data_IF_106241800812
#
_entry.id   IF_106241800812
#
_cell.length_a   1.000
_cell.length_b   1.000
_cell.length_c   1.000
_cell.angle_alpha   90.00
_cell.angle_beta   90.00
_cell.angle_gamma   90.00
#
_symmetry.space_group_name_H-M   'P 1'
#
loop_
_entity.id
_entity.type
_entity.pdbx_description
1 polymer ?
#
# COMPACT_ATOMS: atom_id res chain seq x y z
N UNK A 1 3.23 -18.36 -7.48
CA UNK A 1 4.09 -17.60 -7.52
C UNK A 1 4.21 -16.97 -6.54
N UNK A 2 5.62 -16.68 -5.74
CA UNK A 2 5.28 -16.00 -4.86
C UNK A 2 5.45 -14.20 -5.32
N UNK A 3 4.79 -13.45 -4.21
CA UNK A 3 4.24 -12.57 -4.88
C UNK A 3 5.44 -11.93 -3.64
N UNK A 4 5.80 -10.61 -4.65
CA UNK A 4 6.81 -9.97 -3.70
C UNK A 4 6.74 -8.35 -4.18
N UNK A 5 6.33 -7.83 -3.01
CA UNK A 5 6.20 -6.00 -3.49
C UNK A 5 7.87 -5.46 -3.82
N UNK A 6 7.62 -4.23 -4.66
CA UNK A 6 8.72 -3.57 -4.77
C UNK A 6 8.62 -2.17 -3.60
N UNK A 7 9.82 -1.76 -3.75
CA UNK A 7 10.34 -0.71 -2.56
C UNK A 7 9.10 0.52 -2.93
N UNK A 8 8.36 0.64 -3.20
CA UNK A 8 7.42 1.82 -3.44
C UNK A 8 6.20 1.28 -3.12
N UNK A 9 5.37 0.23 -4.00
CA UNK A 9 4.72 -0.38 -2.78
C UNK A 9 4.81 -0.79 -1.82
N UNK A 10 5.71 -1.39 -0.46
CA UNK A 10 6.03 -1.01 0.57
C UNK A 10 5.85 0.28 1.37
N UNK A 11 6.13 1.15 0.34
CA UNK A 11 6.04 2.72 0.71
C UNK A 11 4.40 2.48 1.00
N UNK A 12 3.91 2.28 -0.41
CA UNK A 12 2.06 3.13 -0.17
C UNK A 12 1.25 1.69 0.60
N UNK A 13 1.79 0.59 0.74
CA UNK A 13 1.04 -0.49 2.09
C UNK A 13 1.17 0.74 2.66
N UNK A 14 2.49 0.96 3.76
CA UNK A 14 3.13 1.61 4.75
C UNK A 14 2.03 2.86 5.20
N UNK A 15 1.82 3.25 4.25
CA UNK A 15 1.70 4.54 4.50
C UNK A 15 -0.15 4.43 4.80
N UNK A 16 -1.16 3.73 4.04
CA UNK A 16 -2.53 3.48 4.14
C UNK A 16 -3.06 1.50 4.66
N UNK A 17 -1.84 1.83 5.56
CA UNK A 17 -1.99 0.38 5.92
C UNK A 17 -2.96 0.36 7.34
N UNK A 18 -3.99 -0.85 7.07
CA UNK A 18 -5.22 -1.27 8.41
C UNK A 18 -5.14 -2.20 8.62
N UNK A 19 -5.93 -2.64 9.54
CA UNK A 19 -5.80 -3.77 10.49
C UNK A 19 -6.17 -5.33 9.49
N UNK A 20 -6.26 -4.75 8.73
CA UNK A 20 -6.55 -6.23 7.50
C UNK A 20 -5.87 -5.86 6.25
N UNK A 21 -5.66 -6.88 5.30
CA UNK A 21 -5.20 -6.58 4.05
C UNK A 21 -6.49 -6.14 2.72
N UNK A 22 -7.41 -6.40 3.51
CA UNK A 22 -8.72 -5.64 2.68
C UNK A 22 -8.96 -4.58 3.14
N UNK A 23 -9.00 -3.74 4.51
CA UNK A 23 -9.24 -2.62 5.06
C UNK A 23 -7.84 -2.03 3.93
N UNK A 24 -6.61 -2.44 4.19
CA UNK A 24 -5.65 -1.57 3.61
C UNK A 24 -6.30 -1.56 1.98
N UNK A 25 -6.74 -2.45 1.07
CA UNK A 25 -7.10 -2.57 -0.24
C UNK A 25 -7.99 -1.59 -0.11
N UNK A 26 -9.10 -1.15 0.76
CA UNK A 26 -10.02 -0.14 0.02
C UNK A 26 -10.06 1.02 0.68
N UNK A 27 -8.77 1.26 1.84
CA UNK A 27 -8.28 2.38 1.78
C UNK A 27 -7.43 3.00 0.85
N UNK A 28 -6.53 2.28 -0.02
CA UNK A 28 -6.01 2.14 -1.08
C UNK A 28 -6.72 3.09 -2.42
N UNK A 29 -7.73 1.84 -2.56
CA UNK A 29 -8.71 2.44 -3.60
C UNK A 29 -9.73 4.07 -3.20
N UNK A 30 -9.26 4.05 -2.00
CA UNK A 30 -10.76 5.72 -1.36
C UNK A 30 -9.35 6.61 -1.71
N UNK A 31 -7.92 6.72 -1.72
CA UNK A 31 -7.18 7.57 -1.93
C UNK A 31 -6.86 8.17 -3.13
N UNK A 32 -7.28 7.10 -4.03
CA UNK A 32 -7.24 7.37 -5.76
C UNK A 32 -7.64 8.81 -6.34
N UNK A 33 -8.52 9.44 -5.73
CA UNK A 33 -9.24 10.48 -6.37
C UNK A 33 -8.30 11.51 -5.77
N UNK A 34 -7.37 11.46 -4.61
CA UNK A 34 -6.59 12.70 -4.08
C UNK A 34 -5.62 12.36 -4.53
N UNK A 35 -5.36 11.58 -5.31
CA UNK A 35 -3.59 11.32 -6.05
C UNK A 35 -3.94 12.04 -7.06
N UNK A 36 -2.89 13.44 -7.37
CA UNK A 36 -2.58 13.86 -8.00
C UNK A 36 -2.07 13.88 -9.53
N UNK A 37 -1.92 14.30 -11.11
CA UNK A 37 -1.83 13.84 -12.42
C UNK A 37 -0.83 13.71 -12.56
N UNK A 38 -0.06 12.28 -11.53
CA UNK A 38 1.59 11.64 -11.49
C UNK A 38 0.83 10.50 -12.17
N UNK A 39 1.98 10.52 -13.62
CA UNK A 39 1.57 9.81 -14.78
C UNK A 39 1.86 8.35 -14.14
N UNK A 40 2.73 8.36 -12.96
CA UNK A 40 3.47 6.93 -13.02
C UNK A 40 2.35 6.48 -11.30
N UNK A 41 1.88 7.11 -10.49
CA UNK A 41 1.27 7.08 -9.74
C UNK A 41 -0.11 5.41 -9.87
N UNK A 42 -0.65 5.95 -11.09
CA UNK A 42 -1.87 5.13 -10.86
C UNK A 42 -1.02 3.76 -11.21
N UNK A 43 -0.25 3.79 -12.17
CA UNK A 43 0.57 2.00 -12.07
C UNK A 43 1.02 1.73 -10.97
N UNK A 44 1.80 2.37 -10.03
CA UNK A 44 1.87 2.00 -8.76
C UNK A 44 0.72 1.23 -7.89
N UNK A 45 -0.53 1.88 -8.09
CA UNK A 45 -1.62 1.68 -7.29
C UNK A 45 -2.14 0.86 -7.90
N UNK A 46 -1.70 0.35 -9.22
CA UNK A 46 -2.62 -1.24 -9.72
C UNK A 46 -1.56 -1.82 -10.01
N UNK A 47 -0.18 -1.90 -9.86
CA UNK A 47 0.56 -2.88 -9.21
C UNK A 47 0.19 -3.67 -7.95
N UNK A 48 0.39 -2.80 -6.66
CA UNK A 48 0.05 -2.94 -5.37
C UNK A 48 -1.22 -3.76 -5.22
N UNK A 49 -1.78 -3.00 -5.86
CA UNK A 49 -3.43 -3.80 -5.66
C UNK A 49 -3.63 -4.73 -6.08
N UNK A 50 -3.08 -5.40 -7.32
CA UNK A 50 -3.18 -6.86 -8.16
C UNK A 50 -2.57 -7.74 -7.26
N UNK A 51 -1.05 -6.70 -6.38
CA UNK A 51 -0.45 -8.14 -5.44
C UNK A 51 -0.72 -8.38 -3.99
N UNK A 52 -1.50 -7.45 -3.79
CA UNK A 52 -2.47 -7.13 -2.51
C UNK A 52 -3.76 -8.75 -2.58
N UNK A 53 -4.29 -8.39 -3.89
CA UNK A 53 -5.26 -8.80 -4.13
C UNK A 53 -5.04 -10.63 -4.15
N UNK A 54 -4.03 -11.13 -4.36
CA UNK A 54 -3.21 -12.44 -4.33
C UNK A 54 -2.48 -12.54 -3.59
N UNK A 55 -2.49 -11.55 -2.51
CA UNK A 55 -1.50 -11.98 -0.91
C UNK A 55 -2.42 -13.04 -0.38
N UNK A 56 -1.60 -13.34 0.51
CA UNK A 56 -2.65 -14.34 1.82
C UNK A 56 -2.76 -12.93 3.02
N UNK A 57 -3.80 -13.40 4.03
CA UNK A 57 -3.53 -12.63 4.82
C UNK A 57 -2.78 -12.55 5.72
N UNK A 58 -2.04 -13.86 5.46
CA UNK A 58 -1.01 -14.43 7.09
C UNK A 58 0.17 -14.08 6.45
N UNK A 59 0.53 -13.97 5.43
CA UNK A 59 1.29 -13.42 4.88
C UNK A 59 1.40 -11.88 4.95
N UNK A 60 0.42 -11.20 4.45
CA UNK A 60 0.14 -9.53 5.35
C UNK A 60 0.55 -9.34 6.63
N UNK A 61 -0.11 -10.30 7.55
CA UNK A 61 0.04 -9.76 8.83
C UNK A 61 1.22 -9.95 9.21
N UNK A 62 2.54 -10.84 8.62
CA UNK A 62 3.80 -11.02 8.93
C UNK A 62 4.66 -9.58 8.25
N UNK A 63 3.98 -8.38 7.66
CA UNK A 63 5.08 -7.89 6.75
C UNK A 63 5.34 -7.25 7.81
N UNK A 64 7.03 -6.99 7.25
CA UNK A 64 7.56 -5.53 7.97
C UNK A 64 7.58 -4.64 7.39
N UNK A 65 6.37 -3.41 7.96
CA UNK A 65 6.59 -2.26 7.43
C UNK A 65 6.91 -0.75 8.02
N UNK A 66 7.38 -1.42 9.31
CA UNK A 66 8.50 -0.26 9.89
C UNK A 66 9.57 0.96 9.48
N UNK A 67 10.08 -0.24 8.36
CA UNK A 67 11.05 0.92 8.11
C UNK A 67 10.78 1.80 6.85
N UNK A 68 9.31 1.68 6.31
CA UNK A 68 8.55 2.17 5.23
C UNK A 68 7.52 3.18 5.66
N UNK A 69 7.50 3.05 6.71
CA UNK A 69 6.16 4.19 7.93
C UNK A 69 7.14 5.25 7.10
N UNK A 70 6.27 6.43 6.68
CA UNK A 70 6.80 7.73 6.61
C UNK A 70 6.76 8.67 7.85
N UNK A 71 7.25 9.23 8.75
CA UNK A 71 6.93 10.29 10.18
C UNK A 71 5.43 10.57 9.55
N UNK A 72 4.74 11.03 10.50
CA UNK A 72 3.23 11.48 10.32
C UNK A 72 3.94 12.82 10.28
N UNK A 73 3.68 13.80 9.03
CA UNK A 73 3.53 14.96 9.03
C UNK A 73 2.86 15.82 10.02
N UNK A 74 3.64 16.02 11.26
CA UNK A 74 3.07 16.80 12.17
C UNK A 74 2.68 17.97 11.96
N UNK A 75 0.87 18.23 11.64
CA UNK A 75 0.18 19.43 11.40
C UNK A 75 0.70 20.58 12.69
N UNK A 76 1.48 21.42 12.00
CA UNK A 76 1.92 22.60 12.26
C UNK A 76 0.59 23.70 12.93
#
# INVERSE_FOLDING_TARGET
MMVRFEENEYFLIAMFQKESRQATIEEIHNVIPYIGRDEEMPALINSTLEKLWFFTDEAFLNLDLEPYKEEPMEDE
#
